data_IF_801718876425
#
_entry.id   IF_801718876425
#
_cell.length_a   1.000
_cell.length_b   1.000
_cell.length_c   1.000
_cell.angle_alpha   90.00
_cell.angle_beta   90.00
_cell.angle_gamma   90.00
#
_symmetry.space_group_name_H-M   'P 1'
#
loop_
_entity.id
_entity.type
_entity.pdbx_description
1 polymer ?
#
# COMPACT_ATOMS: atom_id res chain seq x y z
N UNK A 1 36.23 4.69 -46.48
CA UNK A 1 36.51 3.49 -45.71
C UNK A 1 36.55 4.06 -44.58
N UNK A 2 35.44 3.69 -43.37
CA UNK A 2 35.37 4.05 -41.79
C UNK A 2 34.45 3.10 -41.44
N UNK A 3 34.84 1.51 -40.81
CA UNK A 3 34.04 0.22 -40.45
C UNK A 3 33.77 0.19 -38.60
N UNK A 4 32.58 0.42 -38.40
CA UNK A 4 32.72 -0.20 -37.38
C UNK A 4 32.21 0.74 -35.83
N UNK A 5 31.31 0.25 -35.39
CA UNK A 5 30.70 -0.14 -34.04
C UNK A 5 29.15 0.60 -34.16
N UNK A 6 27.89 0.20 -33.64
CA UNK A 6 28.18 -1.39 -33.14
C UNK A 6 26.60 -1.97 -33.36
N UNK A 7 26.66 -2.89 -33.23
CA UNK A 7 25.49 -4.07 -33.21
C UNK A 7 24.55 -3.89 -32.22
N UNK A 8 23.40 -4.02 -31.63
CA UNK A 8 22.76 -4.55 -30.60
C UNK A 8 22.18 -3.76 -29.50
N UNK A 9 21.15 -3.18 -29.76
CA UNK A 9 20.12 -2.73 -28.61
C UNK A 9 18.77 -3.11 -29.23
N UNK A 10 18.37 -3.88 -29.53
CA UNK A 10 17.17 -5.02 -29.68
C UNK A 10 16.52 -4.39 -28.18
N UNK A 11 15.74 -3.46 -28.04
CA UNK A 11 15.14 -3.56 -26.80
C UNK A 11 14.11 -4.71 -26.38
N UNK A 12 14.65 -5.87 -26.16
CA UNK A 12 13.95 -7.08 -25.66
C UNK A 12 12.63 -5.95 -24.73
N UNK A 13 11.34 -6.50 -24.76
CA UNK A 13 10.04 -6.08 -24.65
C UNK A 13 10.52 -6.20 -22.83
N UNK A 14 10.71 -5.27 -22.12
CA UNK A 14 10.30 -5.39 -21.05
C UNK A 14 9.25 -5.59 -20.52
N UNK A 15 9.12 -7.40 -20.21
CA UNK A 15 7.85 -7.51 -19.58
C UNK A 15 7.85 -7.00 -17.57
N UNK A 16 8.21 -5.89 -17.81
CA UNK A 16 8.14 -5.31 -16.42
C UNK A 16 6.45 -4.98 -16.23
N UNK A 17 6.03 -5.32 -15.48
CA UNK A 17 4.88 -5.16 -14.95
C UNK A 17 4.78 -4.09 -14.74
N UNK A 18 4.05 -2.93 -15.51
CA UNK A 18 4.07 -1.56 -14.92
C UNK A 18 3.84 -1.25 -13.89
N UNK A 19 4.81 -0.82 -12.22
CA UNK A 19 4.38 -1.01 -11.35
C UNK A 19 3.80 0.78 -10.81
N UNK A 20 2.98 0.70 -11.52
CA UNK A 20 1.99 2.51 -11.14
C UNK A 20 2.69 2.38 -9.48
N UNK A 21 3.76 3.71 -9.56
CA UNK A 21 4.34 4.49 -7.99
C UNK A 21 3.14 4.80 -7.52
N UNK A 22 2.45 4.37 -6.63
CA UNK A 22 1.55 4.19 -6.24
C UNK A 22 1.41 5.55 -4.89
N UNK A 23 0.82 6.60 -5.20
CA UNK A 23 0.77 7.44 -4.11
C UNK A 23 0.43 7.11 -2.23
N UNK A 24 0.94 7.52 -1.23
CA UNK A 24 0.71 7.15 0.16
C UNK A 24 -0.90 6.29 0.11
N UNK A 25 -2.14 7.64 -0.39
CA UNK A 25 -3.48 6.98 0.09
C UNK A 25 -3.72 5.94 -1.17
N UNK A 26 -3.43 5.85 -2.01
CA UNK A 26 -3.50 4.23 -3.39
C UNK A 26 -2.85 3.44 -2.28
N UNK A 27 -1.76 3.56 -1.74
CA UNK A 27 -1.01 2.36 -0.85
C UNK A 27 -1.86 1.60 -0.23
N UNK A 28 -2.50 2.89 0.72
CA UNK A 28 -3.41 2.38 2.18
C UNK A 28 -4.75 2.07 1.46
N UNK A 29 -4.77 2.26 0.32
CA UNK A 29 -6.34 1.43 -0.32
C UNK A 29 -6.19 0.31 -1.11
N UNK A 30 -5.09 0.11 -1.59
CA UNK A 30 -4.65 -1.48 -2.00
C UNK A 30 -4.78 -2.16 -0.94
N UNK A 31 -3.76 -1.42 0.63
CA UNK A 31 -3.68 -2.62 1.33
C UNK A 31 -5.00 -2.73 2.52
N UNK A 32 -6.11 -1.77 2.25
CA UNK A 32 -6.61 -1.99 2.95
C UNK A 32 -7.93 -3.72 2.18
N UNK A 33 -8.02 -3.43 0.50
CA UNK A 33 -8.45 -4.42 -0.17
C UNK A 33 -7.62 -5.40 -0.22
N UNK A 34 -6.48 -5.87 0.02
CA UNK A 34 -6.23 -6.84 -0.05
C UNK A 34 -6.22 -7.56 1.36
N UNK A 35 -6.15 -6.87 2.52
CA UNK A 35 -6.88 -7.08 3.87
C UNK A 35 -7.93 -7.77 4.10
N UNK A 36 -8.98 -7.24 3.21
CA UNK A 36 -10.34 -7.78 2.79
C UNK A 36 -10.06 -9.47 2.13
N UNK A 37 -9.12 -9.36 1.24
CA UNK A 37 -9.22 -10.53 0.67
C UNK A 37 -8.42 -12.02 1.31
N UNK A 38 -7.88 -11.44 1.97
CA UNK A 38 -6.95 -12.43 2.88
C UNK A 38 -7.87 -12.56 3.93
N UNK A 39 -8.67 -12.20 4.94
CA UNK A 39 -9.82 -12.34 5.59
C UNK A 39 -10.10 -13.58 5.03
N UNK A 40 -10.87 -12.80 3.74
CA UNK A 40 -12.26 -14.13 3.05
C UNK A 40 -11.21 -15.79 2.78
N UNK A 41 -9.94 -15.41 2.18
CA UNK A 41 -9.56 -16.40 2.32
C UNK A 41 -9.28 -17.36 3.60
N UNK A 42 -9.08 -16.73 4.51
CA UNK A 42 -8.92 -17.35 5.97
C UNK A 42 -9.80 -17.94 6.09
N UNK A 43 -11.37 -17.55 5.89
CA UNK A 43 -12.34 -18.04 6.15
C UNK A 43 -12.93 -19.13 5.25
N UNK A 44 -12.53 -18.99 3.96
CA UNK A 44 -12.94 -20.16 2.98
C UNK A 44 -12.04 -21.74 3.59
N UNK A 45 -10.23 -21.04 3.68
CA UNK A 45 -10.17 -22.05 4.16
C UNK A 45 -10.00 -22.87 5.50
N UNK A 46 -10.34 -22.11 6.64
CA UNK A 46 -11.36 -22.45 7.62
C UNK A 46 -12.51 -22.92 7.57
N UNK A 47 -13.70 -23.38 6.80
CA UNK A 47 -14.88 -23.84 6.16
C UNK A 47 -14.29 -24.96 5.70
N UNK A 48 -13.45 -24.89 4.39
CA UNK A 48 -13.23 -26.23 4.43
C UNK A 48 -11.96 -27.02 4.93
N UNK A 49 -11.89 -26.45 6.40
CA UNK A 49 -10.87 -27.30 7.35
C UNK A 49 -9.33 -27.44 6.95
N UNK A 50 -8.48 -27.00 5.67
CA UNK A 50 -8.00 -26.89 5.08
C UNK A 50 -6.39 -26.48 5.99
N UNK A 51 -6.04 -27.28 7.16
CA UNK A 51 -5.25 -26.65 8.30
C UNK A 51 -3.94 -25.56 7.66
N UNK A 52 -3.28 -26.32 6.44
CA UNK A 52 -2.13 -25.69 5.81
C UNK A 52 -2.59 -24.12 5.47
N UNK A 53 -3.62 -24.32 4.51
CA UNK A 53 -4.33 -23.21 3.89
C UNK A 53 -4.30 -22.06 4.93
N UNK A 54 -4.64 -22.72 6.43
CA UNK A 54 -5.60 -21.69 7.05
C UNK A 54 -3.93 -21.14 7.87
N UNK A 55 -3.14 -21.89 8.18
CA UNK A 55 -1.89 -21.56 8.74
C UNK A 55 -1.09 -20.39 7.77
N UNK A 56 -1.06 -20.38 5.95
CA UNK A 56 -0.69 -19.92 5.38
C UNK A 56 -1.74 -18.05 5.31
N UNK A 57 -2.84 -18.43 4.75
CA UNK A 57 -3.80 -17.12 5.11
C UNK A 57 -3.67 -16.51 6.81
N UNK A 58 -3.49 -16.87 7.58
CA UNK A 58 -2.84 -16.48 8.98
C UNK A 58 -1.78 -15.74 8.53
N UNK A 59 -0.68 -16.26 8.75
CA UNK A 59 0.43 -15.57 8.55
C UNK A 59 0.57 -14.44 7.30
N UNK A 60 -0.35 -14.56 6.26
CA UNK A 60 0.31 -13.27 5.31
C UNK A 60 -0.91 -12.16 6.03
N UNK A 61 -2.21 -12.80 6.73
CA UNK A 61 -2.88 -11.67 7.00
C UNK A 61 -2.50 -10.95 8.00
N UNK A 62 -1.54 -11.67 8.99
CA UNK A 62 -0.74 -11.02 10.00
C UNK A 62 0.20 -9.73 9.40
N UNK A 63 1.28 -10.40 8.32
CA UNK A 63 1.67 -9.23 8.00
C UNK A 63 1.38 -8.29 6.70
N UNK A 64 -0.10 -8.47 6.57
CA UNK A 64 -0.95 -7.06 5.52
C UNK A 64 -1.34 -6.45 7.00
N UNK A 65 -1.52 -7.01 8.15
CA UNK A 65 -2.17 -6.59 9.44
C UNK A 65 -0.73 -5.34 9.83
N UNK A 66 -0.01 -5.86 10.04
CA UNK A 66 1.56 -5.22 10.63
C UNK A 66 1.92 -3.94 9.38
N UNK A 67 1.51 -4.23 7.86
CA UNK A 67 1.92 -3.45 7.06
C UNK A 67 0.66 -2.18 7.31
N UNK A 68 -0.65 -2.13 7.56
CA UNK A 68 -1.11 -1.40 7.70
C UNK A 68 -1.06 -0.89 8.49
N UNK A 69 -0.74 -1.04 10.15
CA UNK A 69 -0.28 -0.63 11.27
C UNK A 69 0.80 0.47 10.75
N UNK A 70 2.19 0.27 10.32
CA UNK A 70 3.27 0.80 9.52
C UNK A 70 2.63 2.05 8.78
N UNK A 71 1.49 1.85 7.40
CA UNK A 71 0.98 2.80 6.89
C UNK A 71 0.15 3.48 7.65
N UNK A 72 -0.67 3.57 8.46
CA UNK A 72 -1.38 4.43 9.57
C UNK A 72 -0.38 5.01 10.44
N UNK A 73 0.25 4.42 11.11
CA UNK A 73 1.39 5.38 11.58
C UNK A 73 1.88 6.80 10.94
N UNK A 74 2.34 6.29 9.91
CA UNK A 74 2.06 7.32 8.38
C UNK A 74 1.08 8.42 8.34
N UNK A 75 0.16 8.15 9.25
CA UNK A 75 -0.84 9.57 9.07
C UNK A 75 0.06 10.64 9.53
N UNK A 76 -0.81 11.62 8.95
CA UNK A 76 0.65 13.35 9.46
C UNK A 76 -0.17 13.43 10.96
N UNK A 77 -0.04 13.18 11.76
CA UNK A 77 0.07 13.78 13.01
C UNK A 77 1.44 15.05 13.33
N UNK A 78 0.70 15.80 14.16
CA UNK A 78 1.83 16.91 14.24
C UNK A 78 3.80 16.45 14.08
N UNK A 79 3.82 15.32 14.68
CA UNK A 79 5.17 14.74 14.81
C UNK A 79 5.81 14.22 13.53
N UNK A 80 4.75 14.13 12.28
CA UNK A 80 5.54 13.45 11.16
C UNK A 80 5.05 14.74 10.10
N UNK A 81 4.64 16.02 10.88
CA UNK A 81 3.96 16.99 10.02
C UNK A 81 5.22 17.86 9.83
N UNK A 82 5.81 18.02 10.59
CA UNK A 82 7.37 19.13 10.40
C UNK A 82 8.56 18.17 10.22
N UNK A 83 8.24 17.21 10.18
CA UNK A 83 9.46 16.30 9.26
C UNK A 83 9.07 15.96 7.77
N UNK A 84 8.27 16.15 7.39
CA UNK A 84 7.36 16.11 5.59
C UNK A 84 7.72 17.40 5.46
N UNK A 85 7.36 18.24 5.71
CA UNK A 85 7.01 19.55 5.48
C UNK A 85 8.44 20.52 5.47
N UNK A 86 9.10 20.37 6.57
CA UNK A 86 10.42 20.98 6.85
C UNK A 86 10.43 22.41 7.53
N UNK A 87 8.67 22.55 8.23
CA UNK A 87 8.51 23.72 8.84
C UNK A 87 7.28 23.11 9.99
N UNK A 88 7.34 23.89 11.37
CA UNK A 88 6.32 23.71 12.44
C UNK A 88 5.00 23.81 11.81
N UNK A 89 4.19 22.30 11.80
CA UNK A 89 2.64 22.79 11.64
C UNK A 89 1.69 21.99 12.05
N UNK A 90 0.77 22.58 12.72
CA UNK A 90 -0.09 21.69 13.15
C UNK A 90 -1.39 21.13 12.18
N UNK A 91 -1.47 19.72 11.77
CA UNK A 91 -2.03 18.86 11.13
C UNK A 91 -4.16 19.40 11.19
N UNK A 92 -3.86 20.26 10.81
CA UNK A 92 -5.73 21.08 10.85
C UNK A 92 -6.85 20.30 10.12
N UNK A 93 -7.06 19.14 11.29
CA UNK A 93 -8.37 18.00 10.50
C UNK A 93 -9.06 18.98 10.43
N UNK A 94 -9.68 18.97 9.15
CA UNK A 94 -11.06 19.54 8.80
C UNK A 94 -12.44 18.94 9.52
N UNK A 95 -12.65 19.32 10.48
CA UNK A 95 -14.06 19.07 11.07
C UNK A 95 -15.04 19.75 10.62
N UNK A 96 -15.82 19.36 9.79
CA UNK A 96 -16.63 19.88 8.67
C UNK A 96 -18.01 20.29 9.99
N UNK A 97 -17.88 21.62 10.51
CA UNK A 97 -18.58 22.27 11.53
C UNK A 97 -19.73 22.89 10.49
N UNK A 98 -20.73 22.13 9.81
CA UNK A 98 -21.87 23.19 9.31
C UNK A 98 -22.78 22.95 10.64
N UNK A 99 -22.92 24.81 10.68
CA UNK A 99 -23.68 25.25 11.72
C UNK A 99 -25.22 24.27 11.85
N UNK A 100 -25.77 23.86 13.24
CA UNK A 100 -27.13 23.61 13.17
C UNK A 100 -27.89 25.26 13.17
N UNK A 101 -28.41 25.54 12.11
CA UNK A 101 -29.47 26.41 11.78
C UNK A 101 -30.88 25.87 12.49
N UNK A 102 -31.57 26.98 13.43
CA UNK A 102 -32.46 26.52 13.97
C UNK A 102 -33.80 26.67 14.03
#
# INVERSE_FOLDING_TARGET
>A
MDSGESLGAEREPLDEDDHDLLTFGEVGERLRIEIANAKTQLDDARTSGDGDAIDKASVRLEALLDAASRNSAGTLNDANFEKFFGYPGTAKRSTDDRPSEA
#
